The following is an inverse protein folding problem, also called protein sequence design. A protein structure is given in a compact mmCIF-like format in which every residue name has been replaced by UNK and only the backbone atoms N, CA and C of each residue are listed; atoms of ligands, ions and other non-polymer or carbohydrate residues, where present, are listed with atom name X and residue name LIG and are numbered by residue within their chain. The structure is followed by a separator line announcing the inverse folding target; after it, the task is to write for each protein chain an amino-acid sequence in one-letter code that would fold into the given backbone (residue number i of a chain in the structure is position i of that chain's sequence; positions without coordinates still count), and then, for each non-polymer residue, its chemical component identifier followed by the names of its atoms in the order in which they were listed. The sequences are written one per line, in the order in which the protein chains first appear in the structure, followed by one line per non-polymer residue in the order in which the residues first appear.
data_IF_867491524256
#
_entry.id   IF_867491524256
#
_cell.length_a   1.000
_cell.length_b   1.000
_cell.length_c   1.000
_cell.angle_alpha   90.00
_cell.angle_beta   90.00
_cell.angle_gamma   90.00
#
_symmetry.space_group_name_H-M   'P 1'
#
loop_
_entity.id
_entity.type
_entity.pdbx_description
1 polymer ?
#
# COMPACT_ATOMS: atom_id res chain seq x y z
N UNK A 1 -18.04 -38.36 16.56
CA UNK A 1 -18.09 -36.95 17.61
C UNK A 1 -17.54 -36.15 16.14
N UNK A 2 -18.33 -35.00 15.84
CA UNK A 2 -18.36 -34.11 15.12
C UNK A 2 -16.90 -33.22 15.32
N UNK A 3 -16.16 -32.70 14.35
CA UNK A 3 -14.49 -32.19 14.61
C UNK A 3 -14.80 -30.71 14.99
N UNK A 4 -13.75 -30.05 15.75
CA UNK A 4 -14.14 -28.60 15.96
C UNK A 4 -14.09 -27.59 14.25
N UNK A 5 -15.00 -27.02 14.01
CA UNK A 5 -15.14 -25.73 13.07
C UNK A 5 -13.93 -25.25 12.45
N UNK A 6 -13.82 -25.17 11.08
CA UNK A 6 -12.69 -24.76 10.46
C UNK A 6 -12.71 -22.98 11.32
N UNK A 7 -11.18 -23.15 11.27
CA UNK A 7 -10.66 -21.73 11.64
C UNK A 7 -10.96 -20.37 10.56
N UNK A 8 -10.66 -20.71 9.64
CA UNK A 8 -11.14 -19.69 8.36
C UNK A 8 -9.87 -18.74 8.47
N UNK A 9 -8.53 -19.27 9.05
CA UNK A 9 -7.25 -18.19 8.75
C UNK A 9 -7.04 -17.64 7.44
N UNK A 10 -6.89 -18.29 6.31
CA UNK A 10 -6.89 -18.02 4.88
C UNK A 10 -8.20 -16.91 4.22
N UNK A 11 -9.39 -17.41 5.28
CA UNK A 11 -10.60 -16.61 4.22
C UNK A 11 -10.53 -15.31 4.08
N UNK A 12 -10.66 -14.63 2.96
CA UNK A 12 -10.77 -13.14 2.47
C UNK A 12 -11.75 -12.50 3.30
N UNK A 13 -10.89 -11.02 3.34
CA UNK A 13 -11.81 -10.12 4.41
C UNK A 13 -12.37 -9.24 3.55
N UNK A 14 -13.69 -8.51 3.80
CA UNK A 14 -13.87 -7.30 3.32
C UNK A 14 -13.22 -6.25 3.23
N UNK A 15 -12.80 -5.25 2.32
CA UNK A 15 -12.57 -4.11 2.87
C UNK A 15 -13.36 -3.12 3.10
N UNK A 16 -13.00 -2.03 4.03
CA UNK A 16 -13.48 -1.27 4.24
C UNK A 16 -13.47 -0.09 3.12
N UNK A 17 -14.34 0.98 3.19
CA UNK A 17 -14.36 2.29 1.75
C UNK A 17 -12.85 3.24 2.64
N UNK A 18 -12.19 3.52 1.83
CA UNK A 18 -11.05 4.02 2.37
C UNK A 18 -11.14 5.42 1.96
N UNK A 19 -10.68 6.00 2.18
CA UNK A 19 -10.22 7.62 2.08
C UNK A 19 -9.91 7.63 0.82
N UNK A 20 -8.89 7.13 0.80
CA UNK A 20 -8.29 7.22 -0.61
C UNK A 20 -9.58 7.41 -2.02
N UNK A 21 -9.71 6.40 -1.90
CA UNK A 21 -11.17 6.72 -3.07
C UNK A 21 -12.26 7.78 -3.23
N UNK A 22 -12.66 8.01 -1.35
CA UNK A 22 -13.30 9.66 -1.51
C UNK A 22 -12.98 10.64 -1.81
N UNK A 23 -11.10 10.45 -1.71
CA UNK A 23 -10.63 12.17 -1.94
C UNK A 23 -10.09 11.62 -3.38
N UNK A 24 -10.05 10.34 -4.44
CA UNK A 24 -9.51 10.76 -5.71
C UNK A 24 -11.59 10.76 -6.43
N UNK A 25 -12.46 10.57 -5.37
CA UNK A 25 -13.86 10.57 -6.20
C UNK A 25 -14.03 12.51 -6.22
N UNK A 26 -13.40 12.80 -4.85
CA UNK A 26 -13.41 14.72 -5.05
C UNK A 26 -12.58 15.39 -6.50
N UNK A 27 -11.70 14.91 -6.42
CA UNK A 27 -10.89 15.09 -7.23
C UNK A 27 -9.56 16.24 -6.56
N UNK A 28 -9.27 15.83 -4.92
CA UNK A 28 -8.75 16.43 -3.97
C UNK A 28 -7.07 16.05 -4.58
N UNK A 29 -7.29 15.05 -5.30
CA UNK A 29 -5.53 14.75 -5.33
C UNK A 29 -4.82 15.31 -6.69
N UNK A 30 -3.60 16.03 -6.25
CA UNK A 30 -2.82 16.39 -7.08
C UNK A 30 -2.44 15.55 -8.37
N UNK A 31 -2.96 14.42 -8.99
CA UNK A 31 -2.72 14.03 -9.79
C UNK A 31 -3.96 13.20 -10.96
N UNK A 32 -3.31 13.17 -12.32
CA UNK A 32 -4.48 13.55 -13.57
C UNK A 32 -3.85 12.19 -14.38
N UNK A 33 -4.62 11.74 -15.05
CA UNK A 33 -4.68 10.70 -16.23
C UNK A 33 -3.50 11.03 -17.25
N UNK A 34 -2.72 10.21 -17.42
CA UNK A 34 -1.70 11.43 -18.56
C UNK A 34 -2.26 9.63 -19.76
N UNK A 35 -2.68 10.63 -20.89
CA UNK A 35 -3.02 9.92 -21.98
C UNK A 35 -1.75 9.75 -23.06
N UNK A 36 -0.77 8.78 -22.54
CA UNK A 36 0.22 8.22 -23.43
C UNK A 36 -0.46 7.11 -23.65
N UNK A 37 -0.67 7.10 -24.99
CA UNK A 37 -0.91 5.57 -25.93
C UNK A 37 0.40 4.60 -25.95
N UNK A 38 1.52 4.72 -25.31
CA UNK A 38 2.46 3.79 -24.86
C UNK A 38 2.99 3.20 -23.40
N UNK A 39 2.54 4.51 -22.62
CA UNK A 39 2.58 3.61 -20.89
C UNK A 39 1.98 4.24 -20.23
N UNK A 40 0.89 3.43 -19.16
CA UNK A 40 0.71 3.99 -18.19
C UNK A 40 0.88 4.37 -17.30
N UNK A 41 1.06 6.32 -17.02
CA UNK A 41 1.57 6.64 -16.17
C UNK A 41 0.48 7.54 -15.52
N UNK A 42 0.88 8.03 -14.64
CA UNK A 42 0.22 9.64 -13.77
C UNK A 42 0.63 10.58 -13.81
N UNK A 43 -0.31 11.50 -14.24
CA UNK A 43 0.88 13.39 -14.38
C UNK A 43 0.30 13.72 -13.17
N UNK A 44 1.21 14.03 -12.52
CA UNK A 44 1.42 14.95 -11.34
C UNK A 44 0.84 16.68 -11.47
N UNK A 45 -0.01 17.52 -10.75
CA UNK A 45 -0.17 18.23 -10.99
C UNK A 45 0.63 19.57 -10.29
N UNK A 46 1.42 18.99 -9.38
CA UNK A 46 2.21 19.66 -8.84
C UNK A 46 3.62 18.58 -8.35
N UNK A 47 4.99 19.22 -8.19
CA UNK A 47 6.41 18.51 -8.32
C UNK A 47 5.88 17.87 -6.95
N UNK A 48 6.18 16.52 -7.08
CA UNK A 48 6.36 15.35 -6.35
C UNK A 48 7.15 16.13 -4.60
N UNK A 49 8.30 16.39 -5.17
CA UNK A 49 9.11 16.89 -3.74
C UNK A 49 8.58 18.21 -3.16
N UNK A 50 7.67 19.31 -3.53
CA UNK A 50 7.18 19.83 -2.93
C UNK A 50 5.66 19.79 -2.29
N UNK A 51 5.34 18.09 -2.11
CA UNK A 51 4.30 17.73 -1.68
C UNK A 51 3.99 17.57 0.05
N UNK A 52 3.09 17.56 0.74
CA UNK A 52 3.24 17.09 2.09
C UNK A 52 3.08 15.71 2.03
N UNK A 53 4.16 14.95 2.56
CA UNK A 53 4.61 13.70 2.46
C UNK A 53 3.72 13.44 4.04
N UNK A 54 3.57 13.93 5.22
CA UNK A 54 2.58 13.50 6.14
C UNK A 54 1.10 13.68 5.99
N UNK A 55 0.86 14.20 4.96
CA UNK A 55 -0.71 14.18 4.35
C UNK A 55 -1.03 13.11 3.19
N UNK A 56 0.06 13.45 2.24
CA UNK A 56 -0.44 12.33 0.75
C UNK A 56 0.35 11.00 1.21
N UNK A 57 1.61 10.69 1.40
CA UNK A 57 1.83 9.53 1.49
C UNK A 57 1.02 8.43 2.65
N UNK A 58 0.69 8.53 3.58
CA UNK A 58 -0.75 7.55 4.11
C UNK A 58 -1.53 7.65 3.16
N UNK A 59 -2.41 8.67 2.93
CA UNK A 59 -3.73 8.63 2.31
C UNK A 59 -3.33 7.85 0.87
N UNK A 60 -2.11 7.85 -0.09
CA UNK A 60 -2.14 6.61 -1.05
C UNK A 60 -1.91 5.19 -0.45
N UNK A 61 -1.38 4.86 0.94
CA UNK A 61 -1.40 3.71 1.30
C UNK A 61 -2.22 3.64 1.76
N UNK A 62 -3.40 3.99 2.00
CA UNK A 62 -4.92 3.51 2.43
C UNK A 62 -5.31 2.78 1.17
N UNK A 63 -4.66 3.56 0.30
CA UNK A 63 -5.42 2.87 -1.41
C UNK A 63 -5.00 1.98 -1.57
N UNK A 64 -3.96 1.13 -1.02
CA UNK A 64 -3.28 -0.18 -0.75
C UNK A 64 -4.65 -1.49 -0.85
N UNK A 65 -5.89 -1.29 -0.32
CA UNK A 65 -6.78 -1.73 -0.20
C UNK A 65 -7.86 -1.70 -1.51
N UNK A 66 -7.61 -1.00 -2.79
CA UNK A 66 -8.28 -1.08 -3.62
C UNK A 66 -7.86 -1.98 -4.91
N UNK A 67 -8.80 -2.59 -5.29
CA UNK A 67 -8.59 -3.70 -6.55
C UNK A 67 -9.02 -2.92 -7.51
N UNK A 68 -10.07 -2.25 -7.79
CA UNK A 68 -10.90 -1.84 -8.63
C UNK A 68 -10.40 -0.69 -9.36
N UNK A 69 -10.21 -0.82 -11.14
CA UNK A 69 -9.76 0.52 -12.02
C UNK A 69 -10.97 1.27 -11.44
N UNK A 70 -10.32 2.59 -11.81
CA UNK A 70 -8.84 3.23 -11.93
C UNK A 70 -8.16 3.42 -10.52
N UNK A 71 -8.98 3.59 -9.68
CA UNK A 71 -8.21 3.22 -7.91
C UNK A 71 -7.21 2.74 -7.59
N UNK A 72 -7.02 1.39 -7.87
CA UNK A 72 -5.97 0.83 -7.97
C UNK A 72 -4.34 1.48 -8.77
N UNK A 73 -4.56 1.84 -9.41
CA UNK A 73 -3.77 2.00 -10.59
C UNK A 73 -3.57 3.18 -9.64
N UNK A 74 -3.75 4.15 -9.64
CA UNK A 74 -3.59 5.84 -9.26
C UNK A 74 -2.81 5.36 -7.59
N UNK A 75 -3.28 4.35 -6.52
CA UNK A 75 -2.96 4.05 -5.65
C UNK A 75 -1.53 3.81 -5.57
N UNK A 76 -1.62 2.89 -6.13
CA UNK A 76 -0.28 2.14 -6.45
C UNK A 76 0.99 2.82 -7.20
N UNK A 77 0.81 3.46 -8.64
CA UNK A 77 1.51 4.72 -8.82
C UNK A 77 2.08 5.74 -8.48
N UNK A 78 1.00 6.25 -7.97
CA UNK A 78 1.04 7.06 -6.83
C UNK A 78 2.50 6.65 -5.49
N UNK A 79 2.22 5.89 -4.79
CA UNK A 79 3.22 5.48 -3.86
C UNK A 79 4.58 5.14 -4.65
N UNK A 80 4.81 4.50 -5.86
CA UNK A 80 5.69 4.27 -6.13
C UNK A 80 6.54 5.66 -6.79
N UNK A 81 5.83 6.61 -7.21
CA UNK A 81 6.09 8.11 -7.41
C UNK A 81 6.65 9.11 -6.08
N UNK A 82 6.29 8.49 -5.36
CA UNK A 82 6.65 9.50 -4.14
C UNK A 82 7.58 8.70 -3.16
N UNK A 83 7.37 7.02 -3.12
CA UNK A 83 8.89 6.33 -2.53
C UNK A 83 10.15 6.83 -3.18
N UNK A 84 10.07 6.27 -4.85
CA UNK A 84 11.14 7.12 -5.85
C UNK A 84 11.89 8.32 -5.39
N UNK A 85 10.91 9.51 -5.44
CA UNK A 85 11.14 11.02 -5.00
C UNK A 85 11.40 11.68 -4.22
N UNK A 86 10.75 10.86 -2.82
CA UNK A 86 10.68 11.29 -1.71
C UNK A 86 11.83 11.67 -0.97
N UNK A 87 12.88 11.29 -0.88
CA UNK A 87 14.09 11.08 -0.33
C UNK A 87 14.03 11.49 1.15
N UNK A 88 14.41 12.21 2.04
CA UNK A 88 14.35 12.13 3.35
C UNK A 88 13.39 12.77 3.77
N UNK A 89 12.24 13.03 3.02
CA UNK A 89 10.63 13.04 3.78
C UNK A 89 9.76 11.91 3.88
N UNK A 90 10.74 10.61 3.53
CA UNK A 90 9.77 9.42 3.80
C UNK A 90 10.23 8.88 5.50
N UNK A 91 11.20 9.18 6.13
CA UNK A 91 11.14 8.91 7.16
C UNK A 91 10.80 9.20 8.43
N UNK A 92 10.30 10.09 8.23
CA UNK A 92 9.32 10.72 9.33
C UNK A 92 7.82 10.60 9.10
N UNK A 93 7.56 9.96 7.96
CA UNK A 93 6.10 9.66 8.08
C UNK A 93 5.97 7.63 8.00
N UNK A 94 6.83 7.01 8.08
CA UNK A 94 6.90 5.63 8.81
C UNK A 94 6.28 5.29 9.50
N UNK A 95 5.80 5.87 10.55
CA UNK A 95 4.93 5.27 11.81
C UNK A 95 3.75 5.77 11.35
N UNK A 96 3.20 6.51 10.69
CA UNK A 96 1.68 6.73 9.45
C UNK A 96 1.12 5.77 8.81
N UNK A 97 2.37 4.88 8.00
CA UNK A 97 2.31 3.94 7.23
C UNK A 97 1.81 2.57 7.84
N UNK A 98 2.16 2.34 9.06
CA UNK A 98 1.87 1.47 9.47
C UNK A 98 0.35 0.49 9.47
N UNK A 99 -0.49 1.48 10.16
CA UNK A 99 -2.03 1.60 9.95
C UNK A 99 -2.46 0.80 8.37
N UNK A 100 -2.23 1.75 7.45
CA UNK A 100 -2.72 1.51 6.18
C UNK A 100 -2.14 -0.01 5.73
N UNK A 101 -0.71 -0.14 6.02
CA UNK A 101 0.22 -1.41 5.84
C UNK A 101 -0.42 -2.80 6.36
N UNK A 102 -1.09 -2.52 7.93
CA UNK A 102 -1.50 -3.38 8.54
C UNK A 102 -3.20 -3.66 8.12
N UNK A 103 -4.05 -2.80 8.06
CA UNK A 103 -5.20 -2.98 7.27
C UNK A 103 -5.19 -3.39 5.61
N UNK A 104 -4.41 -3.54 4.85
CA UNK A 104 -4.02 -4.10 3.60
C UNK A 104 -3.67 -5.75 3.31
N UNK A 105 -3.16 -5.93 4.47
CA UNK A 105 -2.33 -7.24 4.50
C UNK A 105 -3.58 -8.03 5.43
N UNK A 106 -4.21 -7.30 6.37
CA UNK A 106 -5.54 -8.32 7.06
C UNK A 106 -6.83 -8.35 5.88
N UNK A 107 -6.79 -8.07 4.84
CA UNK A 107 -7.82 -8.37 4.07
C UNK A 107 -7.92 -9.93 3.35
N UNK A 108 -6.21 -10.46 3.77
CA UNK A 108 -6.05 -12.18 3.23
C UNK A 108 -6.19 -11.93 1.74
N UNK A 109 -6.53 -11.26 1.04
CA UNK A 109 -6.71 -10.91 -0.42
C UNK A 109 -4.98 -11.52 -1.31
N UNK A 110 -5.18 -12.36 -1.96
CA UNK A 110 -3.64 -12.43 -2.52
C UNK A 110 -3.04 -11.71 -3.47
N UNK A 111 -3.94 -11.17 -4.10
CA UNK A 111 -3.28 -10.04 -5.11
C UNK A 111 -3.30 -8.54 -4.04
N UNK A 112 -3.53 -8.01 -3.26
CA UNK A 112 -3.35 -7.11 -2.50
C UNK A 112 -2.20 -7.08 -1.32
N UNK A 113 -1.87 -8.38 -0.77
CA UNK A 113 -0.80 -9.21 -0.23
C UNK A 113 0.47 -8.66 -1.10
N UNK A 114 0.48 -9.61 -2.18
CA UNK A 114 1.42 -9.61 -3.38
C UNK A 114 1.71 -8.27 -3.37
N UNK A 115 0.87 -7.00 -3.47
CA UNK A 115 1.47 -5.69 -3.97
C UNK A 115 1.64 -5.31 -2.79
N UNK A 116 1.24 -5.39 -1.69
CA UNK A 116 1.84 -4.68 -0.61
C UNK A 116 3.17 -5.02 -0.14
N UNK A 117 3.48 -6.38 -0.34
CA UNK A 117 5.10 -6.79 0.03
C UNK A 117 5.75 -5.93 -1.09
N UNK A 118 5.53 -5.85 -2.48
CA UNK A 118 6.36 -5.50 -3.14
C UNK A 118 6.79 -3.83 -2.75
N UNK A 119 5.37 -3.01 -2.53
CA UNK A 119 5.56 -1.59 -1.60
C UNK A 119 6.60 -1.89 -1.05
N UNK A 120 6.33 -2.51 0.38
CA UNK A 120 7.23 -2.87 1.77
C UNK A 120 8.16 -2.95 1.04
N UNK A 121 8.68 -3.90 0.05
CA UNK A 121 10.12 -3.76 -0.51
C UNK A 121 10.78 -2.25 -0.79
N UNK A 122 10.01 -1.52 -1.61
CA UNK A 122 10.21 0.02 -2.41
C UNK A 122 10.24 0.61 -1.05
N UNK A 123 9.58 0.74 0.22
CA UNK A 123 9.53 1.15 0.56
C UNK A 123 10.83 1.04 1.65
N UNK A 124 11.58 0.05 1.71
CA UNK A 124 13.27 0.08 2.67
C UNK A 124 13.94 0.23 1.98
N UNK A 125 14.12 0.59 0.70
CA UNK A 125 15.21 1.29 -0.03
C UNK A 125 14.78 2.45 -0.74
N UNK A 126 14.05 2.95 0.02
CA UNK A 126 13.76 4.21 -0.67
C UNK A 126 14.37 5.76 0.06
N UNK A 127 14.67 5.24 0.92
CA UNK A 127 15.85 6.38 1.91
C UNK A 127 16.64 5.97 2.93
N UNK A 128 17.34 6.41 3.17
CA UNK A 128 18.21 6.20 4.23
C UNK A 128 17.41 5.86 6.12
N UNK A 129 17.72 4.53 6.76
CA UNK A 129 17.13 4.57 7.84
C UNK A 129 15.51 4.13 7.52
N UNK A 130 14.95 4.33 6.86
CA UNK A 130 13.57 3.65 6.84
C UNK A 130 13.79 1.94 7.03
N UNK A 131 14.65 1.08 6.31
CA UNK A 131 14.68 -0.56 7.27
C UNK A 131 14.18 -0.10 8.75
N UNK A 132 15.32 0.24 9.71
CA UNK A 132 15.78 0.43 10.94
C UNK A 132 14.28 1.24 11.41
N UNK A 133 13.87 1.94 11.16
CA UNK A 133 13.05 2.72 11.62
C UNK A 133 11.55 1.73 11.50
N UNK A 134 11.14 0.75 10.62
CA UNK A 134 10.04 -0.45 10.57
C UNK A 134 10.33 -1.64 11.48
N UNK A 135 11.66 -1.62 11.92
CA UNK A 135 11.63 -2.80 13.54
C UNK A 135 10.80 -2.27 14.73
N UNK A 136 10.48 -1.28 15.01
CA UNK A 136 9.68 -1.75 16.39
C UNK A 136 8.07 -1.91 15.93
N UNK A 137 8.05 -1.84 14.52
CA UNK A 137 6.13 -2.32 13.74
C UNK A 137 6.32 -3.48 13.70
N UNK A 138 7.50 -4.54 13.13
CA UNK A 138 7.37 -6.10 12.98
C UNK A 138 6.30 -6.99 13.48
N UNK A 139 5.90 -6.36 14.37
CA UNK A 139 4.88 -7.10 15.50
C UNK A 139 3.79 -6.69 15.18
N UNK A 140 3.04 -6.02 14.35
CA UNK A 140 1.82 -5.20 13.50
C UNK A 140 2.06 -5.80 12.23
N UNK A 141 2.74 -5.81 11.73
CA UNK A 141 3.10 -6.18 10.10
C UNK A 141 3.65 -8.03 9.51
N UNK A 142 4.17 -8.31 10.16
CA UNK A 142 4.77 -9.67 10.38
C UNK A 142 4.05 -10.85 10.36
N UNK A 143 2.59 -10.89 11.45
CA UNK A 143 1.69 -11.88 11.72
C UNK A 143 1.01 -12.56 10.68
N UNK A 144 0.40 -11.69 9.75
CA UNK A 144 -0.26 -12.21 8.71
C UNK A 144 0.22 -12.69 7.78
N UNK A 145 1.59 -12.35 7.45
CA UNK A 145 2.35 -12.79 6.87
C UNK A 145 2.92 -14.95 6.52
N UNK A 146 2.95 -14.50 7.94
CA UNK A 146 3.54 -16.32 8.37
C UNK A 146 2.06 -17.40 8.38
N UNK A 147 0.65 -16.50 7.85
CA UNK A 147 -0.43 -17.69 7.30
C UNK A 147 -0.30 -18.00 5.71
N UNK A 148 0.39 -17.39 5.08
CA UNK A 148 0.68 -17.35 4.15
C UNK A 148 1.70 -17.58 3.35
N UNK A 149 2.98 -17.49 4.19
CA UNK A 149 4.52 -18.12 3.96
C UNK A 149 4.93 -19.64 3.17
N UNK A 150 3.98 -20.26 3.08
CA UNK A 150 4.38 -21.63 2.19
C UNK A 150 3.05 -21.48 1.43
N UNK A 151 2.50 -20.70 0.63
CA UNK A 151 1.49 -20.72 -0.23
C UNK A 151 1.82 -20.55 -1.32
N UNK A 152 2.80 -21.05 -2.18
CA UNK A 152 3.83 -20.55 -3.16
C UNK A 152 2.92 -21.84 -4.62
N UNK A 153 2.79 -20.91 -5.85
CA UNK A 153 2.16 -22.43 -6.17
C UNK A 153 3.16 -23.04 -6.89
N UNK A 154 2.12 -24.22 -7.14
CA UNK A 154 2.94 -25.29 -7.51
C UNK A 154 3.40 -24.75 -9.46
N UNK A 155 4.71 -24.95 -9.52
CA UNK A 155 5.18 -24.80 -11.02
C UNK A 155 5.11 -25.59 -11.89
#
# INVERSE_FOLDING_TARGET
VRGPPLAGSVKERPAKRTAFRKFYDRGDFPIAVEHNPITNKIAWKVQIENLDYHYFLPLFFDGLCETKFPYEFFARQGIHDMLEHGGNKILPVVPQLIIPIKNALNLRNRQILCTTLKILQHLVVSADMVGEALVPYYRQILPVLSIFKHMNGEL
#
